data_IF_041602964239
#
_entry.id   IF_041602964239
#
_cell.length_a   1.000
_cell.length_b   1.000
_cell.length_c   1.000
_cell.angle_alpha   90.00
_cell.angle_beta   90.00
_cell.angle_gamma   90.00
#
_symmetry.space_group_name_H-M   'P 1'
#
loop_
_entity.id
_entity.type
_entity.pdbx_description
1 polymer ?
#
# COMPACT_ATOMS: atom_id res chain seq x y z
N UNK A 1 -4.71 -1.28 -21.20
CA UNK A 1 -6.15 -1.60 -21.94
C UNK A 1 -7.35 -1.77 -20.72
N UNK A 2 -7.18 -2.88 -19.98
CA UNK A 2 -8.26 -3.19 -18.68
C UNK A 2 -8.66 -2.29 -17.73
N UNK A 3 -6.94 -1.69 -17.51
CA UNK A 3 -6.43 -0.75 -16.07
C UNK A 3 -7.27 1.18 -16.46
N UNK A 4 -6.87 1.21 -17.86
CA UNK A 4 -7.65 2.32 -18.03
C UNK A 4 -9.00 2.87 -18.39
N UNK A 5 -9.93 1.37 -18.66
CA UNK A 5 -11.49 1.30 -18.84
C UNK A 5 -11.86 0.91 -17.85
N UNK A 6 -11.11 0.66 -16.63
CA UNK A 6 -11.26 0.54 -15.08
C UNK A 6 -11.55 2.45 -14.58
N UNK A 7 -10.63 3.02 -15.07
CA UNK A 7 -10.50 4.31 -14.46
C UNK A 7 -11.06 5.11 -15.36
N UNK A 8 -11.01 5.00 -16.15
CA UNK A 8 -11.82 6.43 -16.94
C UNK A 8 -13.53 5.82 -17.62
N UNK A 9 -13.45 4.47 -17.67
CA UNK A 9 -14.96 4.19 -18.17
C UNK A 9 -15.92 3.42 -17.08
N UNK A 10 -15.28 3.34 -16.21
CA UNK A 10 -15.78 3.10 -14.69
C UNK A 10 -17.10 4.32 -13.90
N UNK A 11 -18.09 4.27 -13.27
CA UNK A 11 -18.79 5.03 -13.08
C UNK A 11 -18.77 5.29 -11.54
N UNK A 12 -16.80 5.80 -11.77
CA UNK A 12 -16.47 6.29 -9.93
C UNK A 12 -17.64 7.72 -9.65
N UNK A 13 -18.20 7.34 -8.63
CA UNK A 13 -18.77 8.71 -7.76
C UNK A 13 -17.82 9.68 -7.19
N UNK A 14 -18.30 10.92 -6.55
CA UNK A 14 -17.50 11.44 -6.02
C UNK A 14 -16.80 10.22 -4.37
N UNK A 15 -15.57 10.61 -4.78
CA UNK A 15 -14.66 9.30 -3.78
C UNK A 15 -13.50 10.81 -2.95
N UNK A 16 -12.85 10.81 -1.91
CA UNK A 16 -11.91 11.01 -1.40
C UNK A 16 -10.57 10.40 -1.54
N UNK A 17 -11.31 9.14 -2.26
CA UNK A 17 -9.46 7.55 -2.34
C UNK A 17 -9.92 6.97 -2.96
N UNK A 18 -9.52 6.56 -3.97
CA UNK A 18 -9.31 5.17 -5.02
C UNK A 18 -7.96 4.34 -4.44
N UNK A 19 -8.33 3.77 -3.71
CA UNK A 19 -6.95 2.56 -3.54
C UNK A 19 -7.38 1.39 -4.69
N UNK A 20 -5.98 1.68 -5.62
CA UNK A 20 -5.82 0.40 -6.15
C UNK A 20 -4.82 -0.52 -5.80
N UNK A 21 -5.21 -1.77 -5.91
CA UNK A 21 -4.59 -2.73 -5.94
C UNK A 21 -3.72 -3.37 -6.86
N UNK A 22 -2.93 -3.60 -6.94
CA UNK A 22 -1.60 -3.72 -8.10
C UNK A 22 -0.93 -5.77 -8.26
N UNK A 23 -0.82 -6.24 -9.31
CA UNK A 23 -0.79 -7.36 -9.54
C UNK A 23 0.63 -7.63 -8.83
N UNK A 24 1.18 -8.37 -7.99
CA UNK A 24 2.24 -8.59 -7.43
C UNK A 24 3.73 -8.43 -8.66
N UNK A 25 5.11 -8.17 -8.21
CA UNK A 25 5.83 -8.20 -8.97
C UNK A 25 6.32 -6.48 -9.42
N UNK A 26 7.16 -6.18 -9.96
CA UNK A 26 7.96 -5.28 -10.36
C UNK A 26 7.83 -4.87 -12.33
N UNK A 27 6.88 -5.85 -12.67
CA UNK A 27 7.14 -5.55 -14.37
C UNK A 27 6.28 -4.19 -14.87
N UNK A 28 6.14 -3.93 -15.93
CA UNK A 28 5.48 -2.85 -17.07
C UNK A 28 4.44 -2.86 -16.69
N UNK A 29 3.45 -3.40 -15.99
CA UNK A 29 1.88 -3.00 -15.75
C UNK A 29 2.40 -1.90 -14.62
N UNK A 30 2.88 -1.76 -13.46
CA UNK A 30 2.78 -1.16 -12.50
C UNK A 30 3.28 0.29 -12.85
N UNK A 31 4.68 0.36 -13.67
CA UNK A 31 5.10 1.29 -14.36
C UNK A 31 4.30 2.09 -15.37
N UNK A 32 3.31 1.35 -16.22
CA UNK A 32 2.51 1.77 -16.97
C UNK A 32 1.19 2.61 -16.41
N UNK A 33 0.80 2.03 -15.22
CA UNK A 33 -0.46 2.48 -14.35
C UNK A 33 0.43 3.79 -13.54
N UNK A 34 1.35 3.91 -13.08
CA UNK A 34 1.95 4.72 -12.97
C UNK A 34 1.99 6.26 -13.62
N UNK A 35 2.15 5.92 -14.98
CA UNK A 35 2.34 6.96 -15.79
C UNK A 35 1.71 7.02 -16.46
N UNK A 36 0.46 6.54 -16.47
CA UNK A 36 -0.74 7.15 -17.24
C UNK A 36 -1.78 7.60 -16.08
N UNK A 37 -1.99 7.10 -14.89
CA UNK A 37 -2.79 7.69 -13.47
C UNK A 37 -1.82 8.09 -12.80
N UNK A 38 -2.67 9.27 -12.32
CA UNK A 38 -1.66 10.58 -11.70
C UNK A 38 -2.07 9.64 -9.93
N UNK A 39 -0.75 9.16 -9.79
CA UNK A 39 -1.32 8.42 -8.33
C UNK A 39 -0.85 9.42 -7.46
N UNK A 40 -1.43 9.53 -6.40
CA UNK A 40 -0.96 10.46 -5.72
C UNK A 40 0.35 9.91 -4.27
N UNK A 41 -0.10 8.60 -4.15
CA UNK A 41 1.47 8.22 -3.57
C UNK A 41 0.91 6.32 -3.74
N UNK A 42 1.97 5.89 -3.09
CA UNK A 42 1.99 3.99 -3.02
C UNK A 42 2.69 3.78 -1.63
N UNK A 43 2.22 2.62 -0.85
CA UNK A 43 2.55 2.25 0.01
C UNK A 43 2.85 0.48 -0.69
N UNK A 44 3.94 0.55 0.32
CA UNK A 44 4.85 -0.97 0.02
C UNK A 44 4.46 -2.02 0.71
N UNK A 45 3.77 -2.99 0.74
CA UNK A 45 3.68 -3.92 1.71
C UNK A 45 4.60 -5.29 1.20
N UNK A 46 5.25 -5.47 2.42
CA UNK A 46 6.15 -6.66 2.56
C UNK A 46 5.79 -8.00 3.43
N UNK A 47 6.98 -8.82 3.75
CA UNK A 47 7.25 -9.51 4.17
C UNK A 47 8.38 -10.01 5.30
N UNK A 48 8.68 -10.38 6.46
CA UNK A 48 10.42 -10.15 7.27
C UNK A 48 10.85 -11.16 6.46
N UNK A 49 10.54 -11.73 5.41
CA UNK A 49 11.71 -13.03 4.69
C UNK A 49 12.43 -11.89 3.56
N UNK A 50 13.66 -12.34 4.22
CA UNK A 50 14.45 -11.84 2.85
C UNK A 50 14.02 -11.52 1.01
N UNK A 51 13.59 -12.57 0.61
CA UNK A 51 13.05 -12.98 -0.79
C UNK A 51 11.91 -11.61 -0.74
N UNK A 52 10.91 -11.68 0.11
CA UNK A 52 10.21 -10.42 0.01
C UNK A 52 10.39 -9.06 -0.05
N UNK A 53 11.77 -9.00 0.69
CA UNK A 53 12.55 -7.45 1.05
C UNK A 53 12.65 -7.12 -0.47
N UNK A 54 13.33 -8.03 -1.16
CA UNK A 54 14.37 -8.00 -2.13
C UNK A 54 13.13 -7.28 -3.27
N UNK A 55 11.78 -7.79 -3.43
CA UNK A 55 10.91 -7.84 -4.23
C UNK A 55 10.58 -6.46 -3.69
N UNK A 56 10.06 -5.86 -2.51
CA UNK A 56 9.67 -4.75 -1.77
C UNK A 56 11.05 -3.45 -2.29
N UNK A 57 12.07 -3.73 -2.51
CA UNK A 57 12.91 -3.00 -2.65
C UNK A 57 12.46 -2.36 -4.26
N UNK A 58 12.83 -3.38 -5.11
CA UNK A 58 12.69 -3.21 -6.28
C UNK A 58 11.23 -2.24 -7.06
N UNK A 59 10.08 -2.60 -6.06
CA UNK A 59 8.96 -2.07 -6.16
C UNK A 59 9.74 -0.72 -5.60
N UNK A 60 10.06 -0.60 -4.24
CA UNK A 60 10.16 0.94 -4.09
C UNK A 60 10.87 1.80 -5.20
N UNK A 61 12.06 1.14 -5.85
CA UNK A 61 13.08 1.75 -6.42
C UNK A 61 11.89 2.20 -8.15
N UNK A 62 10.73 1.32 -8.25
CA UNK A 62 10.35 1.56 -9.53
C UNK A 62 9.55 2.86 -9.37
N UNK A 63 8.76 2.83 -7.98
CA UNK A 63 7.75 3.93 -8.19
C UNK A 63 8.59 5.57 -7.57
N UNK A 64 9.56 5.19 -6.75
CA UNK A 64 10.65 6.27 -6.89
C UNK A 64 11.36 6.82 -8.38
N UNK A 65 11.65 5.91 -9.41
CA UNK A 65 11.92 6.41 -10.73
C UNK A 65 10.69 7.08 -11.39
N UNK A 66 9.29 6.78 -11.31
CA UNK A 66 8.39 7.65 -11.55
C UNK A 66 7.83 8.36 -10.64
N UNK A 67 8.95 9.34 -9.85
CA UNK A 67 8.46 10.55 -8.97
C UNK A 67 7.13 10.27 -8.20
N UNK A 68 6.32 8.81 -7.98
CA UNK A 68 5.05 8.38 -6.59
C UNK A 68 5.79 8.34 -5.79
N UNK A 69 5.14 8.88 -4.85
CA UNK A 69 5.92 9.58 -3.31
C UNK A 69 5.22 8.13 -2.72
N UNK A 70 6.08 7.50 -1.64
CA UNK A 70 5.74 6.11 -1.29
C UNK A 70 5.33 6.65 0.41
N UNK A 71 4.63 6.75 0.40
CA UNK A 71 3.65 7.29 2.34
C UNK A 71 4.28 5.98 3.09
N UNK A 72 4.60 4.77 2.81
CA UNK A 72 5.27 4.04 3.83
C UNK A 72 5.48 2.46 3.49
N UNK A 73 5.59 2.22 4.34
CA UNK A 73 5.92 0.38 4.51
C UNK A 73 5.24 -0.19 5.22
N UNK A 74 4.41 -1.05 4.95
CA UNK A 74 3.72 -2.16 6.20
C UNK A 74 4.46 -3.65 5.95
N UNK A 75 4.87 -3.74 6.97
CA UNK A 75 4.87 -5.29 6.96
C UNK A 75 3.99 -6.85 7.51
N UNK A 76 3.72 -6.96 6.34
CA UNK A 76 2.40 -7.66 6.74
C UNK A 76 2.82 -9.50 7.27
N UNK A 77 2.44 -10.09 7.94
CA UNK A 77 2.60 -11.54 8.84
C UNK A 77 4.26 -11.74 9.57
N UNK A 78 4.08 -10.82 10.35
CA UNK A 78 5.14 -9.95 11.11
C UNK A 78 5.40 -10.89 12.39
N UNK A 79 4.50 -11.37 12.96
CA UNK A 79 4.16 -11.71 14.27
C UNK A 79 2.93 -13.33 14.58
N UNK A 80 3.26 -14.03 14.62
CA UNK A 80 2.08 -15.48 15.00
C UNK A 80 2.04 -15.32 16.46
N UNK A 81 0.90 -15.25 16.75
CA UNK A 81 0.80 -15.41 18.43
C UNK A 81 0.01 -16.50 18.36
N UNK A 82 0.54 -17.72 19.50
CA UNK A 82 0.27 -18.84 19.64
C UNK A 82 -1.49 -18.60 20.04
N UNK A 83 -2.53 -19.43 19.54
CA UNK A 83 -4.18 -19.30 20.06
C UNK A 83 -4.24 -20.12 21.22
N UNK A 84 -3.40 -20.95 21.79
CA UNK A 84 -3.16 -22.02 22.99
C UNK A 84 -3.17 -21.20 24.02
N UNK A 85 -1.60 -20.55 24.20
CA UNK A 85 -0.93 -20.21 25.45
C UNK A 85 -0.50 -18.52 24.80
N UNK A 86 -0.65 -17.94 24.05
CA UNK A 86 -1.04 -16.16 23.85
C UNK A 86 0.92 -16.70 23.39
N UNK A 87 1.92 -17.27 23.26
CA UNK A 87 2.63 -17.09 22.48
C UNK A 87 3.65 -16.31 21.65
N UNK A 88 4.21 -15.15 21.54
CA UNK A 88 4.18 -14.49 20.25
C UNK A 88 5.68 -15.00 19.81
N UNK A 89 5.42 -15.63 18.17
CA UNK A 89 6.66 -15.86 17.33
C UNK A 89 6.76 -15.04 16.30
N UNK A 90 7.98 -14.97 15.81
CA UNK A 90 8.59 -14.16 14.33
C UNK A 90 8.93 -15.70 13.48
N UNK A 91 8.09 -16.53 12.80
CA UNK A 91 8.20 -17.58 12.32
C UNK A 91 8.90 -16.83 10.77
N UNK A 92 8.77 -15.73 10.64
CA UNK A 92 9.34 -15.21 8.91
C UNK A 92 10.32 -14.20 9.26
N UNK A 93 10.69 -14.20 10.27
CA UNK A 93 11.66 -13.43 10.75
C UNK A 93 11.26 -11.85 11.37
N UNK A 94 11.67 -10.93 11.83
CA UNK A 94 11.76 -9.62 11.99
C UNK A 94 12.20 -8.50 11.89
N UNK A 95 11.73 -7.34 11.58
CA UNK A 95 11.32 -5.87 10.99
C UNK A 95 12.44 -5.82 10.05
N UNK A 96 11.96 -6.76 8.80
CA UNK A 96 12.58 -6.39 7.73
C UNK A 96 11.91 -5.23 7.15
N UNK A 97 10.92 -4.97 7.28
CA UNK A 97 10.21 -4.10 6.47
C UNK A 97 10.03 -2.46 7.27
N UNK A 98 10.74 -2.47 8.82
CA UNK A 98 10.90 -1.17 9.62
C UNK A 98 12.36 -1.17 9.71
N UNK A 99 13.45 -2.10 9.50
CA UNK A 99 15.08 -1.19 8.47
C UNK A 99 14.87 -1.12 6.99
N UNK A 100 13.60 -2.04 6.24
CA UNK A 100 13.58 -1.18 4.84
C UNK A 100 13.26 0.22 4.94
N UNK A 101 12.28 0.66 5.80
CA UNK A 101 11.83 1.90 6.14
C UNK A 101 12.84 3.21 6.17
N UNK A 102 13.55 2.51 7.59
CA UNK A 102 14.44 3.32 7.81
C UNK A 102 15.83 3.86 6.96
N UNK A 103 16.31 2.87 6.45
CA UNK A 103 17.31 2.88 4.76
C UNK A 103 16.70 3.32 4.04
N UNK A 104 15.51 3.75 3.62
CA UNK A 104 15.41 4.54 2.31
C UNK A 104 14.38 6.02 3.13
N UNK A 105 14.41 5.86 4.31
CA UNK A 105 14.12 7.27 4.87
C UNK A 105 12.85 7.20 4.88
N UNK A 106 11.75 6.37 4.70
CA UNK A 106 10.32 6.52 4.64
C UNK A 106 9.71 5.47 6.25
N UNK A 107 8.12 6.61 5.84
CA UNK A 107 7.39 5.78 7.08
C UNK A 107 7.04 4.25 7.34
N UNK A 108 7.72 3.63 8.38
CA UNK A 108 7.55 2.35 8.96
C UNK A 108 5.45 2.64 9.52
N UNK A 109 4.88 2.21 8.50
CA UNK A 109 3.33 2.21 8.82
C UNK A 109 2.79 1.86 10.16
N UNK A 110 3.31 -0.18 9.96
CA UNK A 110 2.77 -0.72 11.39
C UNK A 110 3.72 -2.07 10.52
N UNK A 111 3.29 -3.08 11.46
CA UNK A 111 3.45 -4.60 11.72
C UNK A 111 1.79 -5.60 11.55
N UNK A 112 1.38 -6.49 10.71
CA UNK A 112 0.48 -7.27 10.88
C UNK A 112 1.01 -8.19 10.98
N UNK A 113 -0.02 -8.80 11.62
CA UNK A 113 0.31 -10.06 12.40
C UNK A 113 -0.06 -11.30 11.61
N UNK A 114 0.32 -12.97 11.60
CA UNK A 114 -0.53 -13.52 10.82
C UNK A 114 -1.41 -14.78 12.14
N UNK A 115 -2.75 -14.35 12.09
CA UNK A 115 -3.66 -14.78 12.47
C UNK A 115 -4.81 -15.91 11.72
N UNK A 116 -4.58 -16.32 11.90
CA UNK A 116 -5.75 -17.69 11.38
C UNK A 116 -7.35 -17.14 11.10
N UNK A 117 -7.59 -16.71 12.25
CA UNK A 117 -9.21 -15.78 12.07
C UNK A 117 -9.17 -14.79 10.72
N UNK A 118 -8.01 -13.97 10.52
CA UNK A 118 -7.76 -13.14 9.73
C UNK A 118 -8.06 -13.51 8.23
N UNK A 119 -7.31 -14.91 7.77
CA UNK A 119 -8.22 -15.63 6.79
C UNK A 119 -9.60 -16.18 6.78
N UNK A 120 -10.12 -16.44 8.00
CA UNK A 120 -11.27 -17.20 8.06
C UNK A 120 -12.33 -15.95 8.17
N UNK A 121 -11.93 -15.25 8.50
CA UNK A 121 -12.97 -13.55 8.30
C UNK A 121 -13.11 -13.13 6.95
N UNK A 122 -11.80 -13.11 6.37
CA UNK A 122 -12.00 -12.35 5.18
C UNK A 122 -12.08 -13.48 4.00
N UNK A 123 -12.11 -14.65 3.96
CA UNK A 123 -12.42 -15.94 2.97
C UNK A 123 -14.33 -15.92 3.41
N UNK A 124 -14.82 -15.60 3.95
CA UNK A 124 -16.00 -15.49 4.35
C UNK A 124 -16.64 -14.24 4.17
N UNK A 125 -16.04 -13.20 3.11
CA UNK A 125 -16.49 -12.10 2.71
C UNK A 125 -16.77 -10.91 4.36
N UNK A 126 -16.30 -11.39 5.01
CA UNK A 126 -16.14 -10.12 6.26
C UNK A 126 -15.38 -9.69 6.69
N UNK A 127 -14.42 -8.83 6.10
CA UNK A 127 -12.67 -8.77 6.53
C UNK A 127 -12.66 -8.27 8.36
N UNK A 128 -11.82 -8.44 8.61
CA UNK A 128 -11.56 -8.24 10.08
C UNK A 128 -11.96 -7.21 10.75
N UNK A 129 -11.62 -6.16 10.01
CA UNK A 129 -11.92 -4.87 10.44
C UNK A 129 -13.54 -4.22 10.48
N UNK A 130 -14.16 -5.35 10.07
CA UNK A 130 -16.03 -5.50 9.89
C UNK A 130 -16.47 -6.48 10.86
N UNK A 131 -15.96 -7.82 10.71
CA UNK A 131 -15.67 -8.69 12.27
C UNK A 131 -15.28 -8.56 13.62
N UNK A 132 -14.54 -8.34 13.89
CA UNK A 132 -14.10 -7.83 15.07
C UNK A 132 -13.52 -6.52 15.21
N UNK A 133 -14.47 -5.10 15.32
CA UNK A 133 -14.03 -3.60 15.03
C UNK A 133 -12.94 -3.94 16.04
N UNK A 134 -12.96 -3.97 17.31
CA UNK A 134 -12.48 -3.66 18.74
C UNK A 134 -10.95 -4.55 18.75
N UNK A 135 -10.66 -5.37 18.15
CA UNK A 135 -9.83 -6.42 18.28
C UNK A 135 -8.17 -5.94 17.72
N UNK A 136 -6.95 -6.40 18.23
CA UNK A 136 -5.72 -6.30 17.74
C UNK A 136 -5.56 -5.88 16.56
N UNK A 137 -6.13 -6.74 15.92
CA UNK A 137 -5.65 -6.81 14.18
C UNK A 137 -6.34 -5.54 13.48
N UNK A 138 -7.60 -5.40 13.99
CA UNK A 138 -8.32 -3.93 13.21
C UNK A 138 -7.48 -2.72 13.95
N UNK A 139 -7.56 -2.44 14.92
CA UNK A 139 -6.68 -1.60 15.49
C UNK A 139 -5.58 -1.33 14.92
N UNK A 140 -4.55 -2.13 14.10
CA UNK A 140 -3.64 -2.17 13.46
C UNK A 140 -3.73 -1.57 12.16
N UNK A 141 -4.75 -2.23 11.51
CA UNK A 141 -5.30 -1.62 10.02
C UNK A 141 -5.54 -0.82 9.67
N UNK A 142 -6.46 -0.12 11.43
CA UNK A 142 -6.65 1.54 11.52
C UNK A 142 -5.79 2.23 11.86
N UNK A 143 -4.69 2.19 12.23
CA UNK A 143 -3.44 2.90 12.83
C UNK A 143 -3.15 2.82 11.49
N UNK A 144 -2.69 1.84 10.93
CA UNK A 144 -1.53 2.07 9.25
C UNK A 144 -2.80 2.95 8.29
N UNK A 145 -3.67 2.96 8.01
CA UNK A 145 -4.72 3.59 7.36
C UNK A 145 -4.72 4.94 8.03
N UNK A 146 -4.80 5.74 9.04
CA UNK A 146 -4.44 6.57 9.70
C UNK A 146 -3.34 7.24 9.28
N UNK A 147 -2.09 6.73 9.48
CA UNK A 147 -0.48 6.97 9.08
C UNK A 147 -0.18 7.40 8.18
N UNK A 148 -0.90 6.37 7.15
CA UNK A 148 -0.92 6.50 5.34
C UNK A 148 -1.53 7.93 5.21
N UNK A 149 -2.98 7.64 5.50
CA UNK A 149 -3.82 9.46 5.24
C UNK A 149 -3.30 10.52 5.59
N UNK A 150 -2.77 10.37 6.80
CA UNK A 150 -1.99 12.12 7.41
C UNK A 150 -1.08 12.25 6.79
N UNK A 151 -0.74 11.48 6.35
CA UNK A 151 1.06 11.40 4.91
C UNK A 151 0.33 12.10 4.02
N UNK A 152 -0.59 11.44 3.21
CA UNK A 152 -0.93 11.59 1.84
C UNK A 152 -1.89 13.18 1.58
N UNK A 153 -2.68 13.32 2.79
CA UNK A 153 -3.29 15.01 3.49
C UNK A 153 -2.49 15.94 3.33
N UNK A 154 -1.00 15.58 3.93
CA UNK A 154 -0.01 16.77 3.81
C UNK A 154 0.68 16.90 2.62
N UNK A 155 0.87 15.70 1.54
CA UNK A 155 1.34 15.82 0.47
C UNK A 155 0.74 17.39 -0.41
N UNK A 156 1.42 18.44 -1.12
CA UNK A 156 1.11 19.14 -1.74
C UNK A 156 0.38 18.53 -2.60
N UNK A 157 -1.01 19.05 -3.71
CA UNK A 157 -1.94 18.91 -4.31
C UNK A 157 -0.66 18.63 -5.73
N UNK A 158 -0.11 17.46 -6.23
CA UNK A 158 0.71 17.26 -7.35
C UNK A 158 -0.24 17.77 -8.46
N UNK A 159 -0.01 19.11 -9.00
CA UNK A 159 -1.03 19.34 -10.59
C UNK A 159 -0.25 18.79 -11.51
N UNK A 160 0.60 17.89 -11.55
CA UNK A 160 1.92 17.78 -12.67
C UNK A 160 0.87 17.06 -13.64
N UNK A 161 -0.29 16.49 -13.42
CA UNK A 161 -1.24 16.00 -14.55
C UNK A 161 -1.61 17.26 -15.13
N UNK A 162 -1.87 18.25 -14.70
CA UNK A 162 -2.39 19.97 -15.54
C UNK A 162 -1.39 20.31 -16.17
N UNK A 163 -0.64 19.44 -17.38
CA UNK A 163 -0.23 20.41 -18.82
C UNK A 163 -1.69 21.14 -18.61
N UNK A 164 -1.01 22.69 -19.01
CA UNK A 164 -2.44 23.80 -19.86
C UNK A 164 -1.95 23.10 -21.12
N UNK A 165 -3.42 23.09 -22.04
CA UNK A 165 -3.61 23.38 -23.63
C UNK A 165 -2.94 24.79 -23.53
N UNK A 166 -1.71 24.25 -24.38
CA UNK A 166 -1.38 25.00 -25.01
C UNK A 166 -1.96 25.39 -26.72
N UNK A 167 -2.63 26.36 -26.34
CA UNK A 167 -3.79 27.46 -27.67
C UNK A 167 -2.47 27.65 -28.46
N UNK A 168 -2.13 27.20 -29.49
CA UNK A 168 -1.06 29.06 -30.40
C UNK A 168 -2.06 29.22 -31.21
N UNK A 169 -2.44 30.60 -31.09
CA UNK A 169 -3.08 31.25 -31.85
C UNK A 169 -2.17 31.77 -32.77
N UNK A 170 -2.29 31.51 -34.54
CA UNK A 170 -1.83 32.03 -35.21
C UNK A 170 -2.18 33.62 -35.82
N UNK A 171 -1.95 34.27 -35.60
CA UNK A 171 -2.26 36.01 -36.04
C UNK A 171 -1.88 35.57 -37.38
#
# INVERSE_FOLDING_TARGET
QALEQLLNDTNWKELDYLVIDLPPGTGDTQLTLAQKVPVSGAIVVTTPQDIALLDARKGFKMFEKVEVPILGIVENMSIHICSKCGHEEHIFGEGGGSRMAEEYGVTFLGALPLETRIREETDSGKPTVVAEPEARPSMIYREIARKAAAKLSRQAKSYAAKFPNIVIQNN
#
